data_IF_936476587074
#
_entry.id   IF_936476587074
#
_cell.length_a   1.000
_cell.length_b   1.000
_cell.length_c   1.000
_cell.angle_alpha   90.00
_cell.angle_beta   90.00
_cell.angle_gamma   90.00
#
_symmetry.space_group_name_H-M   'P 1'
#
loop_
_entity.id
_entity.type
_entity.pdbx_description
1 polymer ?
#
# COMPACT_ATOMS: atom_id res chain seq x y z
N UNK A 1 -40.02 5.09 -3.94
CA UNK A 1 -38.50 4.92 -3.27
C UNK A 1 -37.66 5.10 -3.99
N UNK A 2 -36.60 5.50 -4.36
CA UNK A 2 -35.95 5.50 -5.57
C UNK A 2 -34.90 3.94 -5.47
N UNK A 3 -35.36 3.08 -6.45
CA UNK A 3 -34.46 1.91 -6.33
C UNK A 3 -33.26 2.24 -7.40
N UNK A 4 -32.15 1.70 -6.83
CA UNK A 4 -30.59 1.64 -7.76
C UNK A 4 -29.83 2.62 -7.81
N UNK A 5 -29.22 2.02 -6.91
CA UNK A 5 -27.76 2.75 -7.82
C UNK A 5 -26.60 1.48 -7.65
N UNK A 6 -26.45 0.72 -8.81
CA UNK A 6 -24.99 -0.03 -8.52
C UNK A 6 -24.17 0.79 -9.62
N UNK A 7 -23.01 1.25 -9.00
CA UNK A 7 -22.44 2.29 -10.40
C UNK A 7 -21.31 1.15 -9.97
N UNK A 8 -21.53 0.04 -11.15
CA UNK A 8 -20.09 -0.65 -11.35
C UNK A 8 -19.43 -0.55 -12.79
N UNK A 9 -18.18 0.12 -11.99
CA UNK A 9 -17.12 0.87 -13.02
C UNK A 9 -16.69 -0.34 -13.54
N UNK A 10 -15.91 -0.88 -14.79
CA UNK A 10 -15.25 -1.85 -15.48
C UNK A 10 -14.00 -1.19 -15.36
N UNK A 11 -12.85 -1.56 -14.55
CA UNK A 11 -11.24 -1.41 -14.65
C UNK A 11 -10.58 -2.50 -15.87
N UNK A 12 -10.30 -2.19 -17.06
CA UNK A 12 -9.77 -2.86 -18.17
C UNK A 12 -8.11 -2.71 -17.80
N UNK A 13 -7.30 -3.84 -17.66
CA UNK A 13 -5.94 -3.94 -17.33
C UNK A 13 -5.32 -4.05 -18.86
N UNK A 14 -3.88 -2.86 -18.96
CA UNK A 14 -3.51 -3.41 -20.29
C UNK A 14 -3.47 -4.82 -20.73
N UNK A 15 -3.58 -5.82 -20.05
CA UNK A 15 -2.89 -7.22 -20.37
C UNK A 15 -4.43 -8.31 -20.81
N UNK A 16 -6.00 -7.13 -20.65
CA UNK A 16 -6.96 -7.88 -21.05
C UNK A 16 -7.91 -8.38 -20.34
N UNK A 17 -7.57 -8.33 -18.85
CA UNK A 17 -8.26 -8.48 -17.70
C UNK A 17 -8.99 -7.82 -17.55
N UNK A 18 -9.90 -7.69 -17.22
CA UNK A 18 -11.52 -6.87 -16.35
C UNK A 18 -11.95 -7.50 -14.96
N UNK A 19 -11.78 -6.75 -14.12
CA UNK A 19 -12.53 -6.90 -12.96
C UNK A 19 -14.12 -6.15 -12.82
N UNK A 20 -15.01 -6.56 -12.59
CA UNK A 20 -16.28 -5.87 -12.76
C UNK A 20 -16.50 -5.73 -11.07
N UNK A 21 -15.84 -4.18 -11.09
CA UNK A 21 -15.75 -3.85 -9.36
C UNK A 21 -17.56 -3.38 -8.72
N UNK A 22 -17.90 -4.38 -8.41
CA UNK A 22 -18.96 -3.88 -7.31
C UNK A 22 -18.82 -3.36 -6.13
N UNK A 23 -19.21 -2.06 -6.08
CA UNK A 23 -18.76 -1.01 -5.08
C UNK A 23 -18.67 -1.74 -4.10
N UNK A 24 -19.19 -2.59 -3.37
CA UNK A 24 -19.10 -3.27 -2.44
C UNK A 24 -17.85 -4.44 -1.76
N UNK A 25 -17.23 -4.22 -2.65
CA UNK A 25 -16.02 -5.01 -2.64
C UNK A 25 -14.20 -4.61 -3.22
N UNK A 26 -13.89 -3.60 -3.23
CA UNK A 26 -12.85 -3.33 -3.52
C UNK A 26 -12.01 -3.21 -2.34
N UNK A 27 -10.99 -4.25 -2.45
CA UNK A 27 -10.10 -4.73 -1.96
C UNK A 27 -9.07 -3.71 -2.10
N UNK A 28 -9.06 -2.61 -1.67
CA UNK A 28 -8.40 -1.85 -1.78
C UNK A 28 -6.98 -2.08 -1.74
N UNK A 29 -6.27 -1.76 -2.87
CA UNK A 29 -4.81 -2.13 -2.70
C UNK A 29 -4.13 -1.29 -1.98
N UNK A 30 -4.23 -1.39 -0.73
CA UNK A 30 -4.09 -0.84 0.37
C UNK A 30 -2.38 -0.30 0.41
N UNK A 31 -1.79 1.28 -0.56
CA UNK A 31 -0.49 0.94 -1.34
C UNK A 31 0.34 1.49 -0.03
N UNK A 32 1.66 0.94 -0.24
CA UNK A 32 2.33 1.64 0.84
C UNK A 32 3.29 2.35 0.14
N UNK A 33 2.57 3.83 0.26
CA UNK A 33 3.40 4.91 -0.96
C UNK A 33 5.10 4.72 -0.77
N UNK A 34 5.75 5.10 0.43
CA UNK A 34 7.26 5.17 0.44
C UNK A 34 8.00 3.56 -0.10
N UNK A 35 7.23 2.46 0.41
CA UNK A 35 8.14 1.30 -0.02
C UNK A 35 7.56 0.91 -1.56
N UNK A 36 6.67 1.31 -2.50
CA UNK A 36 6.16 1.39 -3.62
C UNK A 36 7.43 2.27 -4.24
N UNK A 37 7.11 3.72 -4.17
CA UNK A 37 8.28 4.28 -4.75
C UNK A 37 9.62 3.82 -4.89
N UNK A 38 9.97 2.82 -3.40
CA UNK A 38 11.39 2.27 -3.50
C UNK A 38 11.57 0.91 -3.99
N UNK A 39 10.37 0.06 -4.40
CA UNK A 39 10.89 -0.95 -5.22
C UNK A 39 10.39 -0.58 -6.95
N UNK A 40 9.38 0.80 -6.86
CA UNK A 40 9.06 0.81 -8.17
C UNK A 40 7.91 0.09 -8.80
N UNK A 41 7.38 -1.08 -7.50
CA UNK A 41 6.02 -1.89 -8.02
C UNK A 41 5.17 -1.67 -6.50
N UNK A 42 4.03 -2.06 -6.56
CA UNK A 42 3.32 -2.13 -5.57
C UNK A 42 3.00 -3.53 -5.29
N UNK A 43 3.67 -4.48 -6.27
CA UNK A 43 3.61 -5.82 -6.31
C UNK A 43 4.41 -6.74 -5.52
N UNK A 44 5.75 -6.35 -4.76
CA UNK A 44 6.88 -6.45 -4.05
C UNK A 44 6.01 -7.41 -3.08
N UNK A 45 6.46 -8.76 -2.65
CA UNK A 45 6.63 -9.60 -1.64
C UNK A 45 7.09 -9.08 -0.35
N UNK A 46 7.43 -7.82 -0.42
CA UNK A 46 8.08 -7.32 0.75
C UNK A 46 7.46 -6.75 1.22
N UNK A 47 6.04 -5.88 0.23
CA UNK A 47 5.28 -4.78 0.68
C UNK A 47 4.04 -5.69 1.41
N UNK A 48 3.73 -6.56 0.48
CA UNK A 48 2.72 -7.72 1.47
C UNK A 48 3.27 -8.05 3.03
N UNK A 49 4.17 -8.26 3.16
CA UNK A 49 4.60 -8.19 4.59
C UNK A 49 4.29 -6.88 5.67
N UNK A 50 4.36 -5.88 4.79
CA UNK A 50 4.42 -4.33 5.61
C UNK A 50 2.80 -4.26 5.40
N UNK A 51 1.98 -4.68 4.70
CA UNK A 51 0.45 -4.99 5.18
C UNK A 51 -0.03 -5.75 5.87
N UNK A 52 0.40 -6.63 6.21
CA UNK A 52 -0.26 -7.93 6.87
C UNK A 52 0.30 -7.34 8.47
N UNK A 53 1.66 -6.74 8.93
CA UNK A 53 2.01 -5.93 9.83
C UNK A 53 1.15 -4.71 10.17
N UNK A 54 0.38 -4.03 8.92
CA UNK A 54 -0.07 -3.05 9.16
C UNK A 54 -1.26 -3.60 9.70
N UNK A 55 -2.37 -4.48 9.25
CA UNK A 55 -3.78 -4.47 9.28
C UNK A 55 -3.77 -5.62 10.07
N UNK A 56 -2.73 -6.45 10.99
CA UNK A 56 -2.53 -7.28 12.05
C UNK A 56 -2.28 -6.37 13.49
N UNK A 57 -1.70 -5.65 13.22
CA UNK A 57 -0.84 -5.22 14.31
C UNK A 57 -0.78 -3.73 14.85
N UNK A 58 -0.75 -2.83 14.02
CA UNK A 58 -1.02 -1.26 13.42
C UNK A 58 -2.99 -0.95 13.74
N UNK A 59 -3.39 -1.67 12.55
CA UNK A 59 -5.25 -1.73 12.74
C UNK A 59 -5.62 -1.92 14.31
N UNK A 60 -5.79 -2.39 15.12
CA UNK A 60 -5.71 -3.24 16.27
C UNK A 60 -5.87 -2.24 16.81
N UNK A 61 -5.10 -1.51 16.85
CA UNK A 61 -5.15 -0.32 18.32
C UNK A 61 -5.35 1.07 18.13
N UNK A 62 -5.46 2.23 18.69
CA UNK A 62 -5.99 3.03 18.52
C UNK A 62 -4.78 4.30 18.19
N UNK A 63 -3.23 4.21 18.44
CA UNK A 63 -2.20 4.74 17.92
C UNK A 63 -1.86 4.34 16.92
N UNK A 64 -1.70 2.73 16.40
CA UNK A 64 -0.92 2.26 14.85
C UNK A 64 -1.89 2.99 14.32
N UNK A 65 -3.72 2.54 14.44
CA UNK A 65 -4.64 3.49 13.38
C UNK A 65 -3.96 4.94 12.78
N UNK A 66 -4.26 6.13 14.59
CA UNK A 66 -3.33 7.15 14.32
C UNK A 66 -1.89 7.48 13.30
N UNK A 67 -1.07 6.65 13.39
CA UNK A 67 0.10 6.14 13.07
C UNK A 67 0.10 5.36 11.36
N UNK A 68 -0.54 4.85 11.06
CA UNK A 68 -1.55 4.59 9.75
C UNK A 68 -1.71 5.65 9.17
N UNK A 69 -2.60 6.85 9.74
CA UNK A 69 -3.30 7.81 9.03
C UNK A 69 -2.52 8.66 8.35
N UNK A 70 -1.35 9.31 9.80
CA UNK A 70 -0.11 10.02 9.56
C UNK A 70 0.86 9.90 8.41
N UNK A 71 0.92 8.26 7.88
CA UNK A 71 1.80 7.70 7.13
C UNK A 71 0.44 8.34 5.93
N UNK A 72 -0.50 7.85 5.72
CA UNK A 72 -1.30 8.11 4.36
C UNK A 72 -1.50 9.58 4.00
N UNK A 73 -1.00 10.47 5.46
CA UNK A 73 -1.71 11.74 4.68
C UNK A 73 0.05 12.67 4.36
N UNK A 74 1.33 12.08 5.05
CA UNK A 74 2.15 12.78 4.49
C UNK A 74 2.95 11.89 3.29
N UNK A 75 2.95 10.82 3.09
CA UNK A 75 3.96 10.10 2.32
C UNK A 75 3.66 10.06 1.36
N UNK A 76 2.77 10.79 0.74
CA UNK A 76 2.70 11.14 -1.25
C UNK A 76 3.43 11.92 -1.47
N UNK A 77 3.90 13.35 -1.17
CA UNK A 77 4.69 14.16 -1.70
C UNK A 77 6.22 13.37 -1.07
N UNK A 78 6.50 12.84 -0.23
CA UNK A 78 7.78 12.01 0.38
C UNK A 78 8.31 11.14 -0.64
N UNK A 79 7.37 10.05 -1.52
CA UNK A 79 6.69 8.92 -2.42
C UNK A 79 7.76 9.79 -3.77
N UNK A 80 6.81 10.94 -3.97
CA UNK A 80 7.07 11.42 -5.32
C UNK A 80 8.86 11.44 -5.30
N UNK A 81 9.25 12.46 -4.56
CA UNK A 81 10.83 12.95 -4.46
C UNK A 81 11.68 11.65 -4.19
N UNK A 82 11.16 10.27 -3.61
CA UNK A 82 12.15 9.01 -3.60
C UNK A 82 11.45 8.32 -5.26
N UNK A 83 10.88 8.85 -5.87
CA UNK A 83 10.64 7.78 -7.34
C UNK A 83 11.41 8.29 -8.65
N UNK A 84 11.81 9.95 -8.12
CA UNK A 84 12.08 10.39 -9.37
C UNK A 84 13.92 10.54 -9.42
N UNK A 85 14.48 9.39 -8.31
CA UNK A 85 15.96 9.55 -8.21
C UNK A 85 16.18 7.93 -7.54
N UNK A 86 17.08 7.39 -8.47
CA UNK A 86 17.29 5.75 -8.56
C UNK A 86 18.38 5.94 -7.17
N UNK A 87 19.33 6.93 -6.65
CA UNK A 87 20.21 6.60 -5.94
C UNK A 87 19.18 6.56 -4.32
N UNK A 88 18.48 7.73 -4.59
CA UNK A 88 17.37 7.77 -3.06
C UNK A 88 16.43 6.92 -3.13
N UNK A 89 16.40 6.16 -4.22
CA UNK A 89 15.02 4.71 -4.30
C UNK A 89 16.31 3.35 -3.41
N UNK A 90 17.10 3.53 -4.04
CA UNK A 90 18.17 2.00 -3.24
C UNK A 90 18.71 2.27 -2.04
N UNK A 91 18.60 3.56 -1.55
CA UNK A 91 19.21 3.96 0.07
C UNK A 91 17.79 3.91 0.41
N UNK A 92 16.72 4.21 0.45
CA UNK A 92 15.43 3.43 1.29
C UNK A 92 14.80 2.73 1.02
N UNK A 93 15.24 2.08 -0.16
CA UNK A 93 14.77 0.64 -0.29
C UNK A 93 15.60 -0.36 0.48
N UNK A 94 17.18 -0.09 0.53
CA UNK A 94 17.91 -0.98 1.22
C UNK A 94 18.19 -0.19 2.98
N UNK A 95 18.25 0.88 2.70
CA UNK A 95 18.32 1.31 4.53
C UNK A 95 17.16 1.14 5.36
N UNK A 96 16.16 1.65 4.58
CA UNK A 96 14.68 1.70 5.38
C UNK A 96 13.87 0.67 5.28
N UNK A 97 13.29 0.38 4.07
CA UNK A 97 11.90 -0.56 3.52
C UNK A 97 12.79 -2.03 3.70
N UNK A 98 13.95 -2.67 3.84
CA UNK A 98 14.50 -4.28 3.91
C UNK A 98 14.26 -3.98 5.36
N UNK A 99 15.07 -3.33 5.87
CA UNK A 99 15.18 -3.39 8.05
C UNK A 99 13.83 -3.46 7.77
N UNK A 100 12.78 -2.54 7.92
CA UNK A 100 11.42 -2.82 8.30
C UNK A 100 10.41 -4.05 8.40
N UNK A 101 10.81 -4.32 7.25
CA UNK A 101 10.07 -5.43 6.68
C UNK A 101 11.14 -6.80 7.01
N UNK A 102 11.82 -6.80 7.94
CA UNK A 102 12.98 -7.63 8.65
C UNK A 102 11.93 -7.90 9.77
N UNK A 103 12.25 -6.44 10.59
CA UNK A 103 11.36 -6.22 12.00
C UNK A 103 9.50 -6.82 12.01
N UNK A 104 9.06 -6.46 10.71
CA UNK A 104 7.67 -7.02 10.42
C UNK A 104 7.47 -8.21 10.52
N UNK A 105 8.63 -9.06 9.54
CA UNK A 105 8.75 -10.47 9.60
C UNK A 105 8.59 -11.18 10.97
N UNK A 106 9.12 -10.53 12.77
CA UNK A 106 8.95 -10.99 13.62
C UNK A 106 7.83 -11.52 13.90
N UNK A 107 6.98 -10.23 13.71
CA UNK A 107 5.70 -9.89 14.35
C UNK A 107 4.63 -10.88 13.61
N UNK A 108 4.46 -10.34 11.84
CA UNK A 108 3.36 -11.51 11.13
C UNK A 108 4.18 -13.17 11.00
N UNK A 109 5.05 -13.11 11.48
CA UNK A 109 5.88 -14.82 11.38
C UNK A 109 5.37 -15.66 12.48
#
# INVERSE_FOLDING_TARGET
>A
MIDGVQANERVIYENGESIELNLTATKSVSHCFIATAAYGTPMHGDINVLRDFRDEYLMTNAVGRTFVKIYYSTSPPIADAISENEGVRTVVRDGLVKPLVHISRLFVG
#
